data_IF_968292133446
#
_entry.id   IF_968292133446
#
_cell.length_a   1.000
_cell.length_b   1.000
_cell.length_c   1.000
_cell.angle_alpha   90.00
_cell.angle_beta   90.00
_cell.angle_gamma   90.00
#
_symmetry.space_group_name_H-M   'P 1'
#
loop_
_entity.id
_entity.type
_entity.pdbx_description
1 polymer ?
#
# COMPACT_ATOMS: atom_id res chain seq x y z
N UNK A 1 3.69 -3.84 -0.88
CA UNK A 1 2.64 -4.53 0.06
C UNK A 1 3.00 -5.90 0.93
N UNK A 2 2.28 -6.71 0.12
CA UNK A 2 2.32 -7.91 1.23
C UNK A 2 3.82 -8.77 1.22
N UNK A 3 4.50 -8.32 0.04
CA UNK A 3 5.93 -8.70 0.18
C UNK A 3 6.95 -8.14 1.03
N UNK A 4 6.36 -6.63 1.59
CA UNK A 4 6.65 -6.02 2.76
C UNK A 4 5.90 -6.11 3.94
N UNK A 5 5.83 -6.92 4.42
CA UNK A 5 4.80 -7.65 5.64
C UNK A 5 3.94 -7.26 6.04
N UNK A 6 3.15 -6.70 5.33
CA UNK A 6 1.45 -5.72 5.33
C UNK A 6 0.65 -6.97 4.76
N UNK A 7 -0.23 -7.24 6.05
CA UNK A 7 -1.54 -7.92 5.91
C UNK A 7 -2.65 -7.62 5.53
N UNK A 8 -3.55 -7.94 4.36
CA UNK A 8 -4.66 -7.87 3.75
C UNK A 8 -5.83 -7.73 5.07
N UNK A 9 -6.50 -6.84 5.49
CA UNK A 9 -7.43 -6.95 6.04
C UNK A 9 -8.87 -7.13 5.23
N UNK A 10 -10.25 -7.85 5.97
CA UNK A 10 -11.82 -7.56 4.95
C UNK A 10 -11.50 -7.02 3.61
N UNK A 11 -11.89 -7.39 2.45
CA UNK A 11 -11.73 -7.02 1.55
C UNK A 11 -13.21 -6.42 1.19
N UNK A 12 -13.89 -5.70 0.41
CA UNK A 12 -14.88 -5.18 -0.86
C UNK A 12 -14.64 -4.59 -1.88
N UNK A 13 -14.84 -3.01 -2.12
CA UNK A 13 -14.04 -2.59 -3.19
C UNK A 13 -12.97 -1.56 -3.24
N UNK A 14 -11.92 -1.30 -1.58
CA UNK A 14 -10.70 -1.59 -1.44
C UNK A 14 -10.29 -2.73 -0.89
N UNK A 15 -8.99 -2.73 -0.73
CA UNK A 15 -8.16 -3.23 -0.11
C UNK A 15 -7.56 -3.06 0.85
N UNK A 16 -7.80 -3.10 2.31
CA UNK A 16 -7.25 -2.20 3.43
C UNK A 16 -5.56 -2.99 3.97
N UNK A 17 -4.34 -3.15 3.74
CA UNK A 17 -3.09 -2.88 4.36
C UNK A 17 -2.93 -2.75 5.87
N UNK A 18 -2.57 -3.47 6.39
CA UNK A 18 -2.08 -3.06 7.50
C UNK A 18 -0.65 -3.80 8.11
N UNK A 19 0.48 -3.39 8.53
CA UNK A 19 1.47 -3.92 9.04
C UNK A 19 1.76 -3.76 10.61
N UNK A 20 2.65 -4.86 11.44
CA UNK A 20 3.03 -4.88 12.70
C UNK A 20 3.79 -3.55 12.95
N UNK A 21 4.18 -2.55 12.64
CA UNK A 21 4.98 -1.47 12.93
C UNK A 21 4.24 -0.74 14.07
N UNK A 22 5.09 -0.16 15.30
CA UNK A 22 4.82 1.10 15.76
C UNK A 22 5.14 1.81 15.64
N UNK A 23 4.09 3.17 15.59
CA UNK A 23 2.85 3.21 15.36
C UNK A 23 2.36 2.43 13.61
N UNK A 24 1.07 1.76 13.84
CA UNK A 24 0.76 0.86 13.12
C UNK A 24 0.66 1.38 11.70
N UNK A 25 1.29 1.07 10.22
CA UNK A 25 0.60 1.64 9.12
C UNK A 25 -0.95 1.18 8.76
N UNK A 26 -1.45 1.74 7.92
CA UNK A 26 -2.54 1.09 7.29
C UNK A 26 -3.17 1.60 6.25
N UNK A 27 -2.85 1.38 5.25
CA UNK A 27 -2.86 1.83 3.40
C UNK A 27 -4.14 1.05 2.67
N UNK A 28 -5.24 1.89 2.14
CA UNK A 28 -6.19 1.53 1.59
C UNK A 28 -5.89 1.78 0.06
N UNK A 29 -5.78 0.40 -0.41
CA UNK A 29 -5.55 0.82 -2.08
C UNK A 29 -6.92 0.25 -3.08
N UNK A 30 -6.79 1.47 -3.56
CA UNK A 30 -8.58 0.77 -4.61
C UNK A 30 -7.95 0.18 -5.64
N UNK A 31 -9.21 -1.46 -5.54
CA UNK A 31 -8.80 -2.12 -6.65
C UNK A 31 -10.25 -2.60 -7.54
N UNK A 32 -11.00 -1.46 -7.52
CA UNK A 32 -11.96 -1.07 -8.85
C UNK A 32 -11.32 -0.79 -10.09
N UNK A 33 -9.93 -0.08 -10.26
CA UNK A 33 -9.61 0.57 -11.85
C UNK A 33 -7.82 0.05 -11.89
N UNK A 34 -8.35 -0.61 -13.38
CA UNK A 34 -6.72 -1.58 -13.37
C UNK A 34 -5.45 -0.30 -13.92
N UNK A 35 -5.22 0.94 -13.45
CA UNK A 35 -4.47 1.27 -13.58
C UNK A 35 -4.57 2.41 -12.42
N UNK A 36 -3.49 2.65 -11.08
CA UNK A 36 -3.60 4.05 -10.39
C UNK A 36 -3.24 5.16 -11.23
N UNK A 37 -3.35 6.15 -10.56
CA UNK A 37 -3.03 7.54 -10.77
C UNK A 37 -1.47 8.07 -10.15
N UNK A 38 -0.84 8.29 -10.80
CA UNK A 38 0.93 8.41 -9.74
C UNK A 38 0.85 9.08 -8.56
N UNK A 39 -0.11 10.11 -8.66
CA UNK A 39 -0.34 10.72 -7.43
C UNK A 39 -1.01 9.36 -5.95
N UNK A 40 -1.67 8.92 -6.75
CA UNK A 40 -2.63 7.49 -5.58
C UNK A 40 -1.42 6.64 -5.65
N UNK A 41 -0.83 6.44 -6.50
CA UNK A 41 0.76 5.27 -6.22
C UNK A 41 1.32 6.36 -5.10
N UNK A 42 1.98 6.98 -5.30
CA UNK A 42 3.12 7.94 -4.52
C UNK A 42 2.73 8.06 -3.15
N UNK A 43 1.00 8.30 -2.84
CA UNK A 43 0.48 8.77 -2.05
C UNK A 43 0.42 7.55 -0.90
N UNK A 44 0.00 6.15 -1.70
CA UNK A 44 -0.29 4.82 -1.25
C UNK A 44 1.48 4.40 -0.41
N UNK A 45 2.34 4.60 -1.20
CA UNK A 45 4.03 4.55 -0.69
C UNK A 45 4.31 5.20 0.34
N UNK A 46 3.85 6.38 0.26
CA UNK A 46 4.34 7.45 1.06
C UNK A 46 3.41 6.85 2.27
N UNK A 47 2.25 6.33 2.57
CA UNK A 47 1.38 5.83 3.62
C UNK A 47 2.13 4.40 4.63
N UNK A 48 2.91 4.06 3.12
CA UNK A 48 2.95 1.95 3.64
C UNK A 48 4.65 2.80 4.59
N UNK A 49 5.28 4.10 4.70
CA UNK A 49 6.54 4.61 4.93
C UNK A 49 7.93 4.12 4.25
N UNK A 50 7.53 4.21 2.76
CA UNK A 50 8.35 4.20 1.67
C UNK A 50 8.91 5.32 0.65
N UNK A 51 9.90 5.17 0.61
CA UNK A 51 9.86 5.85 -0.70
C UNK A 51 9.98 5.06 -2.06
N UNK A 52 10.09 5.98 -3.34
CA UNK A 52 9.33 5.49 -4.43
C UNK A 52 10.88 4.44 -4.96
N UNK A 53 12.04 4.64 -4.50
CA UNK A 53 13.00 3.93 -5.17
C UNK A 53 13.40 2.45 -4.34
N UNK A 54 12.36 2.39 -3.06
CA UNK A 54 12.51 0.99 -2.33
C UNK A 54 11.29 0.70 -3.09
N UNK A 55 10.66 1.02 -3.26
CA UNK A 55 9.18 0.12 -4.08
C UNK A 55 9.77 -0.27 -5.70
N UNK A 56 10.55 0.22 -6.11
CA UNK A 56 10.97 0.15 -7.22
C UNK A 56 11.81 -1.03 -7.31
N UNK A 57 12.26 -0.89 -6.28
CA UNK A 57 13.42 -2.39 -6.09
C UNK A 57 12.94 -3.66 -5.91
N UNK A 58 11.42 -3.60 -5.43
CA UNK A 58 10.42 -4.72 -4.65
C UNK A 58 9.49 -5.04 -5.79
N UNK A 59 9.41 -4.40 -7.17
CA UNK A 59 8.52 -4.93 -7.94
C UNK A 59 8.85 -6.20 -8.69
#
# INVERSE_FOLDING_TARGET
>A
LLRNGFRELRSTKHRHFTDDATPRHTVTVPYHARALKRATLHSIIRQAGWSMDEFLEKL
#
